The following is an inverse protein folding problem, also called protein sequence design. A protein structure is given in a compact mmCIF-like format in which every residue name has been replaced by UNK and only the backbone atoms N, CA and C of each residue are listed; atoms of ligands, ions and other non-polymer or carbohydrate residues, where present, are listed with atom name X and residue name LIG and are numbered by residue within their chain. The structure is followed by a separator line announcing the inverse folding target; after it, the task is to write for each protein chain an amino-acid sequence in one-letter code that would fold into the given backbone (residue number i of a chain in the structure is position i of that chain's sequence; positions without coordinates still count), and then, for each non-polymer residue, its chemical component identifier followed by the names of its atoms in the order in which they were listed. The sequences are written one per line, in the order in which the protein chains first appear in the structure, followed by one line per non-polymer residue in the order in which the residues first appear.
data_IF_748606697398
#
_entry.id   IF_748606697398
#
_cell.length_a   1.000
_cell.length_b   1.000
_cell.length_c   1.000
_cell.angle_alpha   90.00
_cell.angle_beta   90.00
_cell.angle_gamma   90.00
#
_symmetry.space_group_name_H-M   'P 1'
#
loop_
_entity.id
_entity.type
_entity.pdbx_description
1 polymer ?
#
# COMPACT_ATOMS: atom_id res chain seq x y z
N UNK A 1 3.09 -9.59 19.81
CA UNK A 1 2.14 -9.01 19.19
C UNK A 1 1.97 -7.88 17.97
N UNK A 2 1.63 -7.98 17.38
CA UNK A 2 1.48 -7.15 16.37
C UNK A 2 1.17 -5.73 16.93
N UNK A 3 1.48 -4.64 16.40
CA UNK A 3 0.90 -3.05 16.63
C UNK A 3 -0.37 -3.05 16.21
N UNK A 4 -1.30 -1.94 16.57
CA UNK A 4 -2.69 -2.07 15.81
C UNK A 4 -2.24 -1.45 14.79
N UNK A 5 -3.53 -1.27 14.10
CA UNK A 5 -3.56 -0.65 12.46
C UNK A 5 -4.43 0.52 12.51
N UNK A 6 -4.99 0.21 13.14
CA UNK A 6 -6.26 1.16 13.37
C UNK A 6 -6.83 1.29 15.21
N UNK A 7 -7.20 2.48 14.94
CA UNK A 7 -7.60 3.07 16.31
C UNK A 7 -9.03 2.70 16.64
N UNK A 8 -9.58 3.30 17.91
CA UNK A 8 -11.29 2.96 18.39
C UNK A 8 -12.35 3.54 17.37
N UNK A 9 -11.48 4.29 17.07
CA UNK A 9 -12.86 4.97 15.64
C UNK A 9 -12.45 4.55 14.34
N UNK A 10 -11.58 3.65 13.59
CA UNK A 10 -11.47 2.62 12.65
C UNK A 10 -10.33 4.05 11.71
N UNK A 11 -9.88 4.63 12.63
CA UNK A 11 -9.11 5.40 11.80
C UNK A 11 -7.61 5.09 11.57
N UNK A 12 -7.02 5.35 10.92
CA UNK A 12 -5.25 4.31 10.69
C UNK A 12 -4.49 4.95 11.81
N UNK A 13 -3.33 3.92 12.61
CA UNK A 13 -2.59 4.91 13.54
C UNK A 13 -1.69 5.49 13.13
N UNK A 14 -0.82 6.49 13.75
CA UNK A 14 -0.17 7.18 13.33
C UNK A 14 1.22 6.27 12.30
N UNK A 15 1.41 4.83 12.88
CA UNK A 15 2.59 4.04 12.54
C UNK A 15 2.12 3.17 11.05
N UNK A 16 0.70 2.94 11.35
CA UNK A 16 0.04 2.67 9.78
C UNK A 16 0.22 3.77 8.49
N UNK A 17 -0.47 4.47 8.79
CA UNK A 17 -0.71 5.85 7.86
C UNK A 17 0.91 5.99 7.27
N UNK A 18 1.74 6.24 8.08
CA UNK A 18 3.60 6.55 7.49
C UNK A 18 3.97 5.35 7.10
N UNK A 19 3.37 4.29 7.34
CA UNK A 19 3.81 2.45 6.80
C UNK A 19 2.97 3.42 4.90
N UNK A 20 1.70 3.19 4.85
CA UNK A 20 0.80 3.33 3.90
C UNK A 20 1.47 4.03 2.69
N UNK A 21 1.56 5.23 3.61
CA UNK A 21 2.54 6.52 2.72
C UNK A 21 3.93 6.41 2.03
N UNK A 22 4.58 5.96 2.43
CA UNK A 22 5.75 5.45 2.37
C UNK A 22 5.58 4.61 1.16
N UNK A 23 4.81 3.35 1.21
CA UNK A 23 4.55 2.21 0.24
C UNK A 23 3.91 3.16 -1.15
N UNK A 24 2.98 3.87 -1.14
CA UNK A 24 2.79 4.97 -1.86
C UNK A 24 3.31 5.80 -2.30
N UNK A 25 4.79 6.14 -1.88
CA UNK A 25 5.39 7.34 -2.33
C UNK A 25 6.64 6.51 -2.95
N UNK A 26 6.94 5.21 -2.72
CA UNK A 26 7.62 4.56 -3.67
C UNK A 26 7.19 3.53 -4.94
N UNK A 27 6.12 3.96 -5.02
CA UNK A 27 5.72 3.66 -6.41
C UNK A 27 5.14 4.93 -7.24
N UNK A 28 5.25 5.91 -6.58
CA UNK A 28 5.16 7.71 -7.23
C UNK A 28 6.36 7.82 -7.34
N UNK A 29 6.67 7.70 -8.70
CA UNK A 29 8.52 7.11 -9.16
C UNK A 29 7.91 8.97 -9.86
N UNK A 30 7.17 9.38 -10.35
CA UNK A 30 7.46 10.73 -10.87
C UNK A 30 6.95 12.27 -9.65
N UNK A 31 6.68 11.62 -8.81
CA UNK A 31 6.44 12.32 -7.11
C UNK A 31 5.48 13.57 -7.88
N UNK A 32 4.22 13.15 -8.54
CA UNK A 32 3.06 14.01 -8.92
C UNK A 32 1.84 13.68 -7.75
N UNK A 33 2.16 12.77 -6.71
CA UNK A 33 1.03 12.46 -5.81
C UNK A 33 0.38 11.71 -6.12
N UNK A 34 0.29 10.99 -7.23
CA UNK A 34 -0.84 10.18 -8.13
C UNK A 34 -0.60 8.94 -8.74
N UNK A 35 -0.57 7.71 -8.52
CA UNK A 35 -0.66 6.18 -8.66
C UNK A 35 -0.85 6.63 -10.55
N UNK A 36 -0.02 6.74 -11.52
CA UNK A 36 -0.85 6.68 -12.71
C UNK A 36 -0.61 5.06 -12.94
N UNK A 37 -1.59 4.54 -14.44
CA UNK A 37 -1.54 3.61 -14.51
C UNK A 37 -0.62 2.57 -14.48
N UNK A 38 0.68 3.01 -14.93
CA UNK A 38 1.96 1.95 -15.05
C UNK A 38 2.25 2.02 -13.43
N UNK A 39 2.47 3.02 -12.77
CA UNK A 39 2.87 3.34 -11.21
C UNK A 39 1.69 1.71 -10.43
N UNK A 40 0.72 2.37 -10.83
CA UNK A 40 -0.52 1.39 -9.93
C UNK A 40 -0.25 0.05 -10.34
N UNK A 41 -0.27 -0.39 -11.57
CA UNK A 41 0.02 -1.48 -12.20
C UNK A 41 1.37 -2.60 -11.70
N UNK A 42 2.68 -1.79 -11.34
CA UNK A 42 3.60 -2.29 -10.67
C UNK A 42 3.28 -2.62 -9.55
N UNK A 43 2.53 -1.71 -8.63
CA UNK A 43 2.24 -1.93 -6.79
C UNK A 43 0.95 -3.22 -7.08
N UNK A 44 0.31 -3.25 -8.27
CA UNK A 44 -0.45 -4.50 -8.18
C UNK A 44 0.68 -5.88 -8.56
N UNK A 45 1.17 -5.95 -9.82
CA UNK A 45 2.21 -6.79 -9.85
C UNK A 45 2.83 -7.69 -8.68
N UNK A 46 3.45 -6.30 -7.93
CA UNK A 46 4.35 -6.92 -6.94
C UNK A 46 3.76 -6.80 -5.47
N UNK A 47 2.26 -6.67 -5.35
CA UNK A 47 1.65 -7.22 -3.87
C UNK A 47 0.47 -8.02 -4.09
N UNK A 48 0.32 -8.48 -5.75
CA UNK A 48 -1.12 -9.26 -5.48
C UNK A 48 -0.07 -10.43 -6.79
N UNK A 49 0.98 -10.11 -6.84
CA UNK A 49 1.39 -10.96 -8.21
C UNK A 49 0.76 -11.54 -9.48
N UNK A 50 0.25 -10.06 -9.55
CA UNK A 50 -0.97 -9.90 -11.30
C UNK A 50 -1.14 -8.36 -11.15
N UNK A 51 -1.49 -8.06 -12.36
CA UNK A 51 -2.16 -6.65 -12.64
C UNK A 51 -3.53 -6.81 -12.07
N UNK A 52 -4.16 -5.19 -11.62
CA UNK A 52 -5.25 -5.09 -11.33
C UNK A 52 -6.19 -5.73 -13.31
N UNK A 53 -7.47 -5.82 -13.04
CA UNK A 53 -8.00 -6.31 -14.52
C UNK A 53 -9.00 -4.96 -14.83
N UNK A 54 -9.42 -4.99 -15.63
CA UNK A 54 -9.95 -3.73 -16.22
C UNK A 54 -11.11 -3.33 -15.23
N UNK A 55 -12.02 -3.91 -14.77
CA UNK A 55 -12.84 -3.95 -14.07
C UNK A 55 -12.31 -3.59 -12.69
N UNK A 56 -11.21 -3.68 -12.07
CA UNK A 56 -10.72 -3.37 -10.83
C UNK A 56 -10.60 -2.09 -10.87
N UNK A 57 -10.17 -1.52 -12.01
CA UNK A 57 -9.18 -0.70 -12.08
C UNK A 57 -10.19 0.46 -12.29
N UNK A 58 -11.65 -0.08 -13.38
CA UNK A 58 -12.79 1.13 -13.06
C UNK A 58 -13.75 1.29 -11.71
N UNK A 59 -13.49 -0.12 -11.02
CA UNK A 59 -13.65 0.07 -9.38
C UNK A 59 -12.71 1.20 -8.88
N UNK A 60 -11.84 1.18 -9.01
CA UNK A 60 -10.78 1.74 -8.37
C UNK A 60 -11.03 3.57 -8.76
N UNK A 61 -10.82 3.50 -10.36
CA UNK A 61 -11.46 5.31 -10.76
C UNK A 61 -13.01 6.11 -9.77
N UNK A 62 -13.81 4.84 -9.66
CA UNK A 62 -15.44 5.07 -9.49
C UNK A 62 -15.31 5.49 -8.15
N UNK A 63 -14.37 4.79 -7.22
CA UNK A 63 -15.12 4.39 -5.77
C UNK A 63 -13.50 5.64 -4.99
N UNK A 64 -12.76 5.34 -5.56
CA UNK A 64 -11.72 6.13 -4.61
C UNK A 64 -11.29 7.31 -5.30
N UNK A 65 -10.32 8.19 -4.62
CA UNK A 65 -10.55 9.47 -4.74
C UNK A 65 -8.77 9.27 -6.21
N UNK A 66 -9.46 9.50 -7.50
CA UNK A 66 -8.49 9.84 -8.34
C UNK A 66 -8.66 11.38 -9.26
N UNK A 67 -7.60 11.25 -9.93
CA UNK A 67 -7.44 12.64 -10.58
C UNK A 67 -8.30 12.76 -11.74
N UNK A 68 -8.52 13.72 -12.27
CA UNK A 68 -9.56 14.34 -13.48
C UNK A 68 -9.04 12.97 -14.58
N UNK A 69 -7.48 12.46 -14.77
CA UNK A 69 -7.42 11.77 -15.52
C UNK A 69 -7.26 10.10 -15.10
N UNK A 70 -7.77 9.43 -13.94
CA UNK A 70 -8.35 8.20 -13.41
C UNK A 70 -6.89 8.19 -12.45
N UNK A 71 -5.31 8.59 -12.38
CA UNK A 71 -4.29 8.24 -11.37
C UNK A 71 -5.11 8.23 -10.28
N UNK A 72 -4.00 7.26 -9.46
CA UNK A 72 -4.76 7.20 -8.19
C UNK A 72 -4.15 8.04 -6.75
N UNK A 73 -4.69 9.36 -6.48
CA UNK A 73 -4.55 9.86 -5.28
C UNK A 73 -4.15 9.11 -4.39
N UNK A 74 -3.23 10.00 -3.25
CA UNK A 74 -2.39 9.10 -2.26
C UNK A 74 -3.49 9.04 -1.07
N UNK A 75 -4.91 10.01 -1.08
CA UNK A 75 -6.09 10.07 -0.43
C UNK A 75 -6.70 8.31 -0.38
N UNK A 76 -6.63 8.79 -2.03
CA UNK A 76 -7.53 7.17 -2.82
C UNK A 76 -6.83 5.95 -2.27
N UNK A 77 -5.64 5.74 -2.00
CA UNK A 77 -4.75 4.81 -1.68
C UNK A 77 -4.68 4.73 -0.12
N UNK A 78 -4.69 5.36 0.59
CA UNK A 78 -5.18 5.27 2.02
C UNK A 78 -6.79 4.62 2.11
N UNK A 79 -7.96 5.41 1.36
CA UNK A 79 -9.03 4.41 1.28
C UNK A 79 -9.26 3.49 1.26
N UNK A 80 -8.15 3.17 0.26
CA UNK A 80 -8.70 1.51 -0.48
C UNK A 80 -8.49 0.86 1.12
N UNK A 81 -7.16 0.73 1.49
CA UNK A 81 -6.69 0.08 2.59
C UNK A 81 -7.41 0.00 3.70
N UNK A 82 -8.10 1.38 3.78
CA UNK A 82 -8.89 1.79 5.33
C UNK A 82 -10.31 0.80 4.79
N UNK A 83 -11.02 0.79 4.20
CA UNK A 83 -12.28 0.04 3.71
C UNK A 83 -11.46 -1.52 3.84
N UNK A 84 -10.46 -2.37 3.22
CA UNK A 84 -9.94 -3.17 3.27
C UNK A 84 -9.89 -3.71 5.00
N UNK A 85 -9.19 -2.76 5.55
CA UNK A 85 -9.06 -2.95 7.43
C UNK A 85 -10.04 -3.15 7.95
N UNK A 86 -10.77 -2.42 7.86
CA UNK A 86 -12.16 -1.75 8.71
C UNK A 86 -12.91 -2.76 8.12
N UNK A 87 -13.12 -3.57 6.88
CA UNK A 87 -14.52 -5.10 6.85
C UNK A 87 -13.90 -6.08 7.23
N UNK A 88 -13.13 -6.14 7.87
CA UNK A 88 -12.62 -7.20 8.65
C UNK A 88 -11.19 -7.84 7.93
N UNK A 89 -10.63 -7.49 6.96
CA UNK A 89 -9.98 -7.80 5.98
C UNK A 89 -8.03 -7.64 6.46
N UNK A 90 -7.73 -6.96 8.24
CA UNK A 90 -6.93 -7.08 8.29
C UNK A 90 -6.10 -7.78 8.15
N UNK A 91 -5.68 -9.14 7.98
CA UNK A 91 -4.83 -9.88 8.13
C UNK A 91 -4.33 -9.81 6.10
N UNK A 92 -5.10 -9.36 5.62
CA UNK A 92 -4.56 -8.96 3.88
C UNK A 92 -3.99 -7.51 4.04
N UNK A 93 -4.30 -6.68 5.26
CA UNK A 93 -3.49 -5.39 4.76
C UNK A 93 -1.97 -5.84 5.53
N UNK A 94 -2.01 -6.69 6.64
CA UNK A 94 -0.40 -6.86 7.34
C UNK A 94 0.17 -7.89 6.07
N UNK A 95 -0.26 -9.11 5.51
CA UNK A 95 0.20 -9.45 4.16
C UNK A 95 1.03 -8.22 3.37
N UNK A 96 -0.05 -7.68 2.89
CA UNK A 96 0.80 -6.21 1.79
C UNK A 96 1.76 -5.59 2.83
N UNK A 97 2.00 -4.99 4.00
CA UNK A 97 2.24 -4.16 4.76
C UNK A 97 4.32 -5.19 4.68
N UNK A 98 4.08 -6.86 5.13
CA UNK A 98 4.96 -7.29 5.25
C UNK A 98 5.93 -7.64 3.91
N UNK A 99 5.05 -7.95 2.71
CA UNK A 99 5.37 -7.77 1.12
C UNK A 99 6.51 -6.65 1.20
N UNK A 100 5.95 -6.08 1.18
CA UNK A 100 6.77 -4.60 1.69
C UNK A 100 7.89 -4.13 2.63
N UNK A 101 8.27 -5.05 3.75
CA UNK A 101 9.31 -4.78 3.86
C UNK A 101 8.81 -4.27 5.57
N UNK A 102 8.03 -4.75 5.69
CA UNK A 102 7.37 -3.66 7.33
C UNK A 102 6.90 -5.19 8.40
N UNK A 103 8.07 -5.15 9.69
CA UNK A 103 7.61 -6.02 10.37
C UNK A 103 6.31 -5.59 11.46
N UNK A 104 6.26 -6.81 12.62
CA UNK A 104 4.75 -6.29 13.20
C UNK A 104 4.54 -5.11 13.84
N UNK A 105 5.98 -4.36 13.71
CA UNK A 105 6.17 -2.80 14.91
C UNK A 105 5.79 -2.04 13.85
N UNK A 106 5.36 -2.15 12.28
CA UNK A 106 5.48 -1.23 11.53
C UNK A 106 7.05 -0.31 11.37
N UNK A 107 7.88 -1.34 11.61
CA UNK A 107 9.23 -0.94 11.18
C UNK A 107 9.30 -1.12 9.92
N UNK A 108 10.11 -0.67 8.96
CA UNK A 108 10.51 -0.84 7.56
C UNK A 108 11.96 -1.84 8.15
N UNK A 109 11.80 -3.07 7.53
CA UNK A 109 13.18 -3.94 7.33
C UNK A 109 13.47 -4.45 6.08
N UNK A 110 14.55 -3.66 6.01
CA UNK A 110 14.84 -3.89 4.40
C UNK A 110 15.98 -4.89 4.51
N UNK A 111 16.51 -5.48 4.16
CA UNK A 111 17.19 -6.63 4.02
C UNK A 111 18.03 -6.97 2.71
N UNK A 112 17.44 -6.34 3.49
CA UNK A 112 18.33 -6.27 3.34
C UNK A 112 18.59 -7.06 2.68
N UNK A 113 18.60 -6.31 2.65
CA UNK A 113 19.21 -7.24 2.08
C UNK A 113 19.38 -7.69 1.03
N UNK A 114 19.28 -7.26 1.63
CA UNK A 114 19.94 -7.95 1.59
C UNK A 114 20.34 -7.79 1.78
N UNK A 115 20.10 -7.52 1.55
CA UNK A 115 20.79 -8.17 2.08
C UNK A 115 21.39 -8.73 1.83
N UNK A 116 20.70 -8.31 1.36
CA UNK A 116 21.74 -9.00 1.76
C UNK A 116 22.33 -9.63 1.13
N UNK A 117 22.25 -9.42 1.46
CA UNK A 117 23.03 -10.09 0.62
C UNK A 117 23.76 -10.35 0.69
N UNK A 118 23.74 -9.78 0.72
CA UNK A 118 24.51 -10.19 0.89
C UNK A 118 25.06 -11.00 0.92
N UNK A 119 25.13 -10.74 0.94
CA UNK A 119 25.06 -11.19 1.39
C UNK A 119 25.50 -11.65 1.75
N UNK A 120 25.67 -11.59 1.49
CA UNK A 120 25.88 -11.80 1.96
C UNK A 120 25.92 -12.42 2.20
N UNK A 121 26.08 -12.13 2.12
CA UNK A 121 26.86 -12.28 2.19
C UNK A 121 26.92 -12.44 2.49
#
# INVERSE_FOLDING_TARGET
MPVELLTEDLDFTPECERALIEIFTRYDKDKDGALNDTELQSFATFTNGHEFSETELEDIRNYLKCTDDGSLLKEGFLQMYSLQTASGDSDETWKDLKKHGYNQDLVLVLKSKKEVFGGSE
#
